data_IF_190323566557
#
_entry.id   IF_190323566557
#
_cell.length_a   1.000
_cell.length_b   1.000
_cell.length_c   1.000
_cell.angle_alpha   90.00
_cell.angle_beta   90.00
_cell.angle_gamma   90.00
#
_symmetry.space_group_name_H-M   'P 1'
#
loop_
_entity.id
_entity.type
_entity.pdbx_description
1 polymer ?
#
# COMPACT_ATOMS: atom_id res chain seq x y z
N UNK A 1 -73.37 30.92 -7.19
CA UNK A 1 -75.07 31.21 -8.38
C UNK A 1 -75.09 29.78 -9.10
N UNK A 2 -75.61 29.31 -7.77
CA UNK A 2 -77.24 28.57 -8.73
C UNK A 2 -76.88 27.38 -9.75
N UNK A 3 -77.24 26.38 -9.26
CA UNK A 3 -78.53 25.54 -9.16
C UNK A 3 -78.46 24.50 -10.62
N UNK A 4 -78.54 23.63 -10.37
CA UNK A 4 -80.15 22.58 -9.86
C UNK A 4 -80.19 21.68 -11.20
N UNK A 5 -81.14 20.24 -10.81
CA UNK A 5 -81.84 19.15 -11.01
C UNK A 5 -81.72 18.30 -12.51
N UNK A 6 -81.36 17.03 -11.76
CA UNK A 6 -81.96 15.67 -11.67
C UNK A 6 -82.76 15.75 -12.68
N UNK A 7 -83.00 14.42 -13.20
CA UNK A 7 -84.13 13.85 -13.73
C UNK A 7 -83.63 12.25 -12.85
N UNK A 8 -84.58 11.25 -12.60
CA UNK A 8 -84.35 9.75 -12.33
C UNK A 8 -85.25 9.42 -14.23
N UNK A 9 -85.33 8.16 -14.28
CA UNK A 9 -86.07 7.11 -14.79
C UNK A 9 -84.91 5.83 -14.82
N UNK A 10 -85.53 4.92 -13.92
CA UNK A 10 -86.02 3.64 -13.62
C UNK A 10 -86.33 2.89 -14.88
N UNK A 11 -85.29 1.75 -15.62
CA UNK A 11 -86.11 0.62 -16.12
C UNK A 11 -85.54 -0.89 -15.99
N UNK A 12 -86.02 -1.45 -15.07
CA UNK A 12 -85.27 -3.03 -14.67
C UNK A 12 -85.47 -3.99 -16.23
N UNK A 13 -84.46 -4.38 -16.70
CA UNK A 13 -84.64 -5.75 -17.11
C UNK A 13 -83.66 -6.80 -17.10
N UNK A 14 -83.86 -7.82 -16.20
CA UNK A 14 -83.71 -9.19 -16.10
C UNK A 14 -81.55 -9.39 -16.27
N UNK A 15 -81.15 -10.02 -14.43
CA UNK A 15 -80.08 -10.71 -14.74
C UNK A 15 -80.11 -12.15 -14.76
N UNK A 16 -79.73 -12.58 -15.73
CA UNK A 16 -79.59 -14.16 -15.95
C UNK A 16 -79.01 -15.03 -16.42
N UNK A 17 -77.96 -14.51 -17.30
CA UNK A 17 -77.04 -14.82 -18.43
C UNK A 17 -75.47 -14.68 -18.26
N UNK A 18 -75.38 -13.62 -17.73
CA UNK A 18 -74.02 -12.95 -17.48
C UNK A 18 -72.98 -13.75 -16.14
N UNK A 19 -73.84 -15.10 -15.24
CA UNK A 19 -73.36 -15.22 -14.05
C UNK A 19 -72.40 -16.28 -14.00
N UNK A 20 -72.66 -17.32 -15.65
CA UNK A 20 -72.26 -18.43 -15.21
C UNK A 20 -71.00 -18.54 -16.75
N UNK A 21 -71.02 -17.40 -17.51
CA UNK A 21 -70.16 -17.58 -18.35
C UNK A 21 -68.20 -17.05 -18.03
N UNK A 22 -68.94 -15.76 -16.92
CA UNK A 22 -67.46 -14.64 -15.85
C UNK A 22 -67.01 -15.77 -15.38
N UNK A 23 -66.81 -16.64 -14.02
CA UNK A 23 -66.32 -18.12 -14.10
C UNK A 23 -65.67 -18.87 -14.77
N UNK A 24 -66.03 -19.21 -15.93
CA UNK A 24 -65.38 -20.10 -16.68
C UNK A 24 -64.54 -19.27 -17.56
N UNK A 25 -64.50 -17.81 -17.93
CA UNK A 25 -63.51 -16.99 -18.64
C UNK A 25 -62.60 -16.69 -17.27
N UNK A 26 -62.72 -16.67 -16.49
CA UNK A 26 -61.97 -16.14 -15.50
C UNK A 26 -61.07 -17.68 -14.86
N UNK A 27 -61.67 -18.26 -14.75
CA UNK A 27 -60.10 -19.65 -14.85
C UNK A 27 -59.53 -20.16 -15.95
N UNK A 28 -59.94 -20.11 -17.11
CA UNK A 28 -59.26 -20.06 -17.81
C UNK A 28 -58.16 -19.07 -18.62
N UNK A 29 -58.71 -18.17 -17.72
CA UNK A 29 -57.24 -17.14 -17.44
C UNK A 29 -56.50 -16.90 -16.82
N UNK A 30 -56.58 -17.60 -15.43
CA UNK A 30 -56.09 -18.00 -14.47
C UNK A 30 -55.20 -19.28 -14.59
N UNK A 31 -55.54 -20.03 -15.54
CA UNK A 31 -54.48 -21.43 -16.24
C UNK A 31 -53.88 -20.93 -16.93
N UNK A 32 -53.89 -20.07 -17.72
CA UNK A 32 -52.75 -19.33 -18.49
C UNK A 32 -51.67 -18.60 -17.90
N UNK A 33 -51.66 -18.49 -16.84
CA UNK A 33 -50.73 -17.17 -16.04
C UNK A 33 -50.05 -18.43 -15.59
N UNK A 34 -50.23 -19.52 -15.29
CA UNK A 34 -48.81 -20.60 -14.64
C UNK A 34 -48.28 -21.40 -15.42
N UNK A 35 -48.37 -21.26 -16.19
CA UNK A 35 -47.72 -21.76 -17.53
C UNK A 35 -46.41 -21.54 -17.92
N UNK A 36 -45.58 -20.15 -17.88
CA UNK A 36 -44.98 -19.78 -18.48
C UNK A 36 -43.45 -19.42 -17.36
N UNK A 37 -43.70 -19.78 -16.39
CA UNK A 37 -42.23 -19.43 -15.35
C UNK A 37 -41.04 -20.56 -15.73
N UNK A 38 -41.75 -21.50 -16.57
CA UNK A 38 -40.39 -22.61 -16.98
C UNK A 38 -39.92 -22.21 -18.09
N UNK A 39 -39.82 -20.89 -18.79
CA UNK A 39 -39.84 -20.16 -19.89
C UNK A 39 -38.98 -18.87 -20.07
N UNK A 40 -38.89 -18.62 -18.41
CA UNK A 40 -37.92 -17.50 -18.48
C UNK A 40 -36.27 -18.30 -18.52
N UNK A 41 -35.51 -17.54 -19.76
CA UNK A 41 -34.53 -17.85 -20.03
C UNK A 41 -33.68 -17.42 -18.44
N UNK A 42 -33.07 -18.40 -17.86
CA UNK A 42 -32.21 -17.68 -16.68
C UNK A 42 -31.35 -16.52 -17.45
N UNK A 43 -30.96 -15.13 -16.75
CA UNK A 43 -30.17 -14.52 -17.71
C UNK A 43 -28.74 -14.83 -17.95
N UNK A 44 -28.44 -15.89 -18.65
CA UNK A 44 -27.40 -16.07 -19.04
C UNK A 44 -26.70 -15.09 -19.12
N UNK A 45 -25.34 -15.15 -18.33
CA UNK A 45 -24.11 -14.20 -18.33
C UNK A 45 -23.98 -13.99 -19.87
N UNK A 46 -23.82 -13.25 -20.42
CA UNK A 46 -23.90 -13.40 -21.76
C UNK A 46 -22.65 -12.83 -22.23
N UNK A 47 -22.06 -13.01 -21.14
CA UNK A 47 -20.39 -12.44 -21.85
C UNK A 47 -19.62 -13.21 -20.51
N UNK A 48 -18.51 -13.86 -21.02
CA UNK A 48 -17.19 -13.88 -20.14
C UNK A 48 -16.01 -13.15 -20.73
N UNK A 49 -14.85 -12.86 -20.18
CA UNK A 49 -13.83 -11.86 -20.59
C UNK A 49 -12.38 -13.25 -20.05
N UNK A 50 -11.38 -13.14 -21.17
CA UNK A 50 -10.38 -14.20 -21.08
C UNK A 50 -9.55 -13.20 -19.98
N UNK A 51 -9.22 -14.77 -18.78
CA UNK A 51 -7.85 -14.86 -18.31
C UNK A 51 -6.35 -14.64 -18.37
N UNK A 52 -6.56 -15.99 -19.41
CA UNK A 52 -5.33 -16.52 -20.39
C UNK A 52 -4.41 -14.73 -20.98
N UNK A 53 -2.97 -15.30 -21.29
CA UNK A 53 -2.49 -14.20 -21.62
C UNK A 53 -3.28 -14.19 -23.14
N UNK A 54 -2.99 -15.07 -23.96
CA UNK A 54 -3.65 -15.72 -25.43
C UNK A 54 -4.17 -17.18 -24.86
N UNK A 55 -5.20 -17.29 -25.36
CA UNK A 55 -6.27 -18.29 -25.91
C UNK A 55 -6.59 -18.77 -27.13
N UNK A 56 -6.85 -19.81 -27.92
CA UNK A 56 -7.36 -20.09 -29.42
C UNK A 56 -8.41 -21.01 -28.82
N UNK A 57 -9.51 -20.37 -29.86
CA UNK A 57 -10.52 -21.05 -29.83
C UNK A 57 -10.55 -22.51 -31.33
N UNK A 58 -11.46 -23.33 -30.66
CA UNK A 58 -11.24 -24.42 -31.31
C UNK A 58 -12.68 -24.89 -31.99
N UNK A 59 -12.76 -25.67 -33.15
CA UNK A 59 -14.09 -26.09 -33.80
C UNK A 59 -15.05 -27.27 -33.42
N UNK A 60 -14.08 -27.65 -31.77
CA UNK A 60 -14.88 -28.88 -31.02
C UNK A 60 -14.31 -29.03 -29.81
N UNK A 61 -14.87 -29.50 -28.80
CA UNK A 61 -14.33 -29.85 -28.04
C UNK A 61 -13.41 -31.15 -27.55
N UNK A 62 -12.63 -30.42 -28.08
CA UNK A 62 -10.85 -32.00 -28.36
C UNK A 62 -10.19 -31.43 -28.18
N UNK A 63 -9.21 -31.36 -27.27
CA UNK A 63 -7.79 -31.13 -27.09
C UNK A 63 -6.85 -30.79 -27.93
N UNK A 64 -7.05 -31.91 -29.19
CA UNK A 64 -6.94 -32.00 -30.67
C UNK A 64 -8.16 -31.60 -31.62
N UNK A 65 -7.39 -30.32 -31.92
CA UNK A 65 -9.04 -29.72 -33.13
C UNK A 65 -8.52 -28.63 -33.60
N UNK A 66 -8.86 -28.04 -34.50
CA UNK A 66 -8.42 -26.97 -35.57
C UNK A 66 -8.86 -25.88 -34.57
N UNK A 67 -8.29 -24.60 -34.75
CA UNK A 67 -7.90 -23.31 -34.32
C UNK A 67 -8.81 -22.04 -35.51
N UNK A 68 -9.78 -22.11 -34.40
CA UNK A 68 -11.14 -21.20 -35.83
C UNK A 68 -10.48 -19.78 -35.53
N UNK A 69 -10.08 -19.51 -34.57
CA UNK A 69 -9.56 -18.21 -33.71
C UNK A 69 -8.97 -17.98 -32.71
N UNK A 70 -8.22 -16.80 -32.15
CA UNK A 70 -7.50 -16.75 -31.23
C UNK A 70 -8.31 -15.22 -30.20
N UNK A 71 -7.91 -15.27 -28.80
CA UNK A 71 -8.19 -14.17 -27.95
C UNK A 71 -7.43 -13.99 -27.22
N UNK A 72 -7.12 -12.50 -26.00
CA UNK A 72 -6.30 -12.36 -25.60
C UNK A 72 -6.66 -11.94 -24.33
N UNK A 73 -5.89 -11.44 -23.07
CA UNK A 73 -6.19 -10.93 -21.94
C UNK A 73 -7.27 -9.77 -22.03
N UNK A 74 -8.09 -10.23 -21.31
CA UNK A 74 -9.28 -8.90 -20.72
C UNK A 74 -10.40 -8.71 -22.05
N UNK A 75 -10.61 -9.38 -23.17
CA UNK A 75 -11.31 -9.93 -24.10
C UNK A 75 -12.68 -10.26 -24.42
N UNK A 76 -13.52 -9.53 -24.12
CA UNK A 76 -14.83 -9.84 -23.95
C UNK A 76 -15.07 -10.52 -25.01
N UNK A 77 -15.78 -11.76 -24.69
CA UNK A 77 -16.75 -12.82 -25.42
C UNK A 77 -17.88 -13.05 -25.07
N UNK A 78 -18.88 -13.13 -26.10
CA UNK A 78 -19.99 -13.62 -26.27
C UNK A 78 -20.40 -15.03 -25.86
N UNK A 79 -20.85 -15.86 -24.90
CA UNK A 79 -21.54 -16.61 -24.82
C UNK A 79 -22.53 -17.66 -25.66
N UNK A 80 -22.30 -18.46 -26.30
CA UNK A 80 -23.18 -19.12 -27.44
C UNK A 80 -23.96 -20.20 -26.92
N UNK A 81 -23.01 -21.37 -26.48
CA UNK A 81 -23.30 -22.24 -25.82
C UNK A 81 -22.19 -22.63 -24.32
N UNK A 82 -22.67 -23.64 -23.50
CA UNK A 82 -22.20 -24.34 -22.52
C UNK A 82 -22.14 -26.02 -22.45
N UNK A 83 -20.52 -26.32 -22.66
CA UNK A 83 -20.36 -28.11 -22.46
C UNK A 83 -19.58 -27.88 -21.04
N UNK A 84 -19.39 -29.26 -21.10
CA UNK A 84 -18.74 -29.69 -19.71
C UNK A 84 -17.62 -28.93 -18.60
N UNK A 85 -16.61 -28.20 -19.78
CA UNK A 85 -15.52 -27.76 -19.57
C UNK A 85 -15.70 -26.61 -20.43
N UNK A 86 -15.96 -26.33 -21.38
CA UNK A 86 -16.15 -25.59 -22.33
C UNK A 86 -16.80 -24.74 -22.62
N UNK A 87 -16.63 -23.79 -23.28
CA UNK A 87 -17.90 -22.95 -23.48
C UNK A 87 -17.60 -22.24 -24.83
N UNK A 88 -18.70 -22.07 -25.61
CA UNK A 88 -18.55 -21.77 -27.33
C UNK A 88 -19.24 -20.66 -26.96
N UNK A 89 -18.12 -19.64 -27.89
CA UNK A 89 -17.88 -18.09 -28.05
C UNK A 89 -17.90 -17.50 -29.20
N UNK A 90 -17.99 -16.32 -29.36
CA UNK A 90 -17.87 -15.63 -30.40
C UNK A 90 -17.53 -14.08 -30.12
N UNK A 91 -15.99 -13.90 -30.38
CA UNK A 91 -14.96 -12.92 -30.29
C UNK A 91 -16.12 -11.57 -31.00
N UNK A 92 -15.35 -10.17 -30.23
CA UNK A 92 -15.52 -9.00 -30.93
C UNK A 92 -15.41 -9.24 -32.44
N UNK A 93 -14.21 -10.21 -33.20
CA UNK A 93 -14.00 -10.07 -34.54
C UNK A 93 -14.99 -10.96 -35.06
N UNK A 94 -16.19 -11.12 -34.43
CA UNK A 94 -16.95 -12.45 -35.03
C UNK A 94 -16.60 -14.09 -35.35
N UNK A 95 -15.37 -14.46 -34.96
CA UNK A 95 -14.99 -15.55 -34.90
C UNK A 95 -15.95 -16.43 -34.05
N UNK A 96 -16.00 -17.67 -34.49
CA UNK A 96 -16.65 -18.53 -33.35
C UNK A 96 -15.97 -19.92 -33.22
N UNK A 97 -15.67 -20.50 -31.71
CA UNK A 97 -15.45 -21.43 -31.27
C UNK A 97 -15.68 -21.95 -30.34
N UNK A 98 -15.16 -23.08 -29.38
CA UNK A 98 -15.10 -23.31 -28.09
C UNK A 98 -13.77 -22.86 -27.26
N UNK A 99 -13.89 -22.63 -26.28
CA UNK A 99 -12.76 -22.18 -25.45
C UNK A 99 -13.06 -23.29 -23.90
N UNK A 100 -11.60 -22.72 -23.27
CA UNK A 100 -11.97 -23.73 -21.87
C UNK A 100 -12.32 -23.00 -21.17
N UNK A 101 -12.93 -23.06 -20.31
CA UNK A 101 -14.02 -22.17 -19.40
C UNK A 101 -12.80 -21.78 -18.47
N UNK A 102 -11.98 -22.73 -17.96
CA UNK A 102 -10.59 -22.12 -16.73
C UNK A 102 -10.05 -21.12 -17.35
N UNK A 103 -10.18 -20.85 -18.44
CA UNK A 103 -9.25 -19.72 -19.22
C UNK A 103 -9.90 -18.08 -19.36
N UNK A 104 -11.19 -18.27 -18.56
CA UNK A 104 -12.04 -17.21 -19.13
C UNK A 104 -12.62 -16.99 -17.41
N UNK A 105 -13.48 -16.07 -17.17
CA UNK A 105 -13.84 -15.71 -15.81
C UNK A 105 -16.19 -14.58 -16.51
N UNK A 106 -16.50 -15.06 -15.75
CA UNK A 106 -17.96 -14.56 -15.71
C UNK A 106 -17.98 -12.64 -15.93
N UNK A 107 -18.77 -11.92 -16.19
CA UNK A 107 -19.35 -10.84 -16.37
C UNK A 107 -19.07 -9.86 -14.85
N UNK A 108 -19.60 -10.86 -13.73
CA UNK A 108 -19.49 -10.14 -12.49
C UNK A 108 -17.99 -10.30 -11.43
N UNK A 109 -17.29 -10.82 -12.37
CA UNK A 109 -15.68 -10.55 -11.97
C UNK A 109 -15.37 -8.66 -12.68
N UNK A 110 -15.74 -8.68 -14.24
CA UNK A 110 -15.63 -7.66 -14.67
C UNK A 110 -15.83 -6.39 -13.95
N UNK A 111 -17.39 -6.98 -14.01
CA UNK A 111 -17.94 -5.78 -12.90
C UNK A 111 -17.33 -5.01 -11.99
N UNK A 112 -17.30 -6.14 -11.10
CA UNK A 112 -16.14 -5.81 -9.89
C UNK A 112 -14.58 -4.82 -9.77
N UNK A 113 -14.66 -5.38 -11.26
CA UNK A 113 -12.98 -4.31 -11.42
C UNK A 113 -13.66 -3.26 -12.20
N UNK A 114 -14.64 -2.86 -12.98
CA UNK A 114 -15.24 -2.10 -13.13
C UNK A 114 -15.84 -1.07 -12.31
N UNK A 115 -16.06 -1.41 -11.27
CA UNK A 115 -16.48 -0.68 -9.81
C UNK A 115 -15.28 -0.25 -8.80
N UNK A 116 -14.16 -1.30 -9.33
CA UNK A 116 -13.08 -0.25 -8.72
C UNK A 116 -12.63 0.49 -9.41
N UNK A 117 -11.98 0.75 -10.85
CA UNK A 117 -11.77 0.95 -11.33
C UNK A 117 -12.71 3.07 -11.48
N UNK A 118 -13.96 3.11 -11.31
CA UNK A 118 -14.84 3.84 -10.99
C UNK A 118 -14.87 4.40 -9.84
N UNK A 119 -15.01 3.88 -8.51
CA UNK A 119 -14.37 3.70 -7.16
C UNK A 119 -13.21 4.72 -6.61
N UNK A 120 -12.15 4.43 -7.49
CA UNK A 120 -11.02 5.08 -7.28
C UNK A 120 -10.08 6.00 -8.56
N UNK A 121 -11.63 6.14 -9.11
CA UNK A 121 -10.87 6.93 -9.94
C UNK A 121 -10.31 8.39 -10.36
N UNK A 122 -10.55 8.60 -8.84
CA UNK A 122 -10.20 10.29 -8.89
C UNK A 122 -9.20 9.90 -7.36
N UNK A 123 -8.93 8.75 -7.14
CA UNK A 123 -8.05 8.76 -5.54
C UNK A 123 -6.53 9.25 -6.34
N UNK A 124 -5.47 10.05 -5.25
CA UNK A 124 -4.28 10.47 -5.86
C UNK A 124 -3.59 9.69 -5.35
N UNK A 125 -2.76 9.76 -7.04
CA UNK A 125 -1.49 8.82 -6.76
C UNK A 125 -0.43 9.01 -5.74
N UNK A 126 -0.04 7.63 -5.07
CA UNK A 126 0.48 7.96 -3.54
C UNK A 126 2.13 8.15 -4.34
N UNK A 127 2.98 6.88 -5.34
CA UNK A 127 3.50 7.01 -5.84
C UNK A 127 3.80 6.00 -7.11
N UNK A 128 4.77 5.84 -7.88
CA UNK A 128 4.91 5.50 -9.33
C UNK A 128 5.52 3.89 -9.03
N UNK A 129 5.59 2.85 -9.73
CA UNK A 129 5.99 1.46 -9.65
C UNK A 129 6.10 1.01 -11.32
N UNK A 130 6.98 -0.02 -11.18
CA UNK A 130 6.65 -0.89 -12.30
C UNK A 130 6.92 -2.31 -11.64
N UNK A 131 6.46 -3.34 -12.67
CA UNK A 131 6.08 -4.89 -12.03
C UNK A 131 7.38 -5.22 -12.46
N UNK A 132 8.32 -6.40 -11.33
CA UNK A 132 9.17 -6.88 -11.54
C UNK A 132 8.75 -8.30 -12.49
N UNK A 133 7.76 -8.68 -12.73
CA UNK A 133 7.26 -9.99 -13.51
C UNK A 133 5.86 -9.79 -13.85
N UNK A 134 5.36 -10.50 -14.79
CA UNK A 134 4.11 -10.71 -15.30
C UNK A 134 2.91 -10.81 -14.18
N UNK A 135 2.36 -10.31 -13.91
CA UNK A 135 1.32 -10.34 -12.72
C UNK A 135 -0.64 -9.88 -12.63
N UNK A 136 -1.03 -10.76 -12.28
CA UNK A 136 -2.53 -10.40 -12.02
C UNK A 136 -2.88 -9.72 -11.57
N UNK A 137 -3.77 -8.55 -12.06
CA UNK A 137 -4.70 -7.60 -11.16
C UNK A 137 -5.59 -8.86 -10.35
N UNK A 138 -6.05 -8.14 -8.77
CA UNK A 138 -7.28 -9.11 -8.18
C UNK A 138 -8.03 -8.28 -7.89
N UNK A 139 -9.47 -8.50 -7.94
CA UNK A 139 -10.25 -7.57 -7.07
C UNK A 139 -10.56 -7.18 -5.58
N UNK A 140 -9.81 -7.81 -5.02
CA UNK A 140 -9.44 -7.94 -3.31
C UNK A 140 -8.06 -8.01 -3.33
N UNK A 141 -7.21 -7.72 -2.14
CA UNK A 141 -6.01 -8.04 -1.79
C UNK A 141 -6.31 -9.45 -1.33
N UNK A 142 -5.07 -10.65 -1.30
CA UNK A 142 -4.65 -11.51 -1.32
C UNK A 142 -5.26 -12.13 -2.47
N UNK A 143 -4.10 -14.10 -2.27
CA UNK A 143 -3.58 -14.64 -3.04
C UNK A 143 -5.00 -15.45 -4.36
N UNK A 144 -5.97 -15.93 -3.54
CA UNK A 144 -7.55 -16.54 -3.72
C UNK A 144 -8.39 -15.54 -4.03
N UNK A 145 -8.46 -14.44 -4.42
CA UNK A 145 -9.21 -13.79 -4.95
C UNK A 145 -9.40 -13.32 -6.28
N UNK A 146 -10.34 -13.23 -6.72
CA UNK A 146 -10.81 -13.44 -8.57
C UNK A 146 -9.59 -12.25 -9.17
N UNK A 147 -9.20 -12.66 -10.26
CA UNK A 147 -8.49 -11.94 -10.79
C UNK A 147 -8.70 -12.21 -12.28
N UNK A 148 -8.36 -10.82 -13.57
CA UNK A 148 -9.00 -10.70 -15.03
C UNK A 148 -7.57 -10.30 -14.93
N UNK A 149 -7.11 -9.02 -15.02
CA UNK A 149 -6.11 -7.80 -16.03
C UNK A 149 -4.65 -8.68 -15.64
N UNK A 150 -3.78 -9.21 -16.80
CA UNK A 150 -2.52 -9.46 -16.89
C UNK A 150 -1.80 -8.30 -17.12
N UNK A 151 -0.90 -7.82 -16.39
CA UNK A 151 0.08 -6.91 -16.14
C UNK A 151 1.67 -7.46 -16.86
N UNK A 152 1.97 -6.79 -17.97
CA UNK A 152 3.38 -6.81 -18.09
C UNK A 152 4.64 -6.25 -17.63
N UNK A 153 5.69 -7.59 -17.75
CA UNK A 153 6.71 -6.90 -16.82
C UNK A 153 7.38 -5.71 -17.53
N UNK A 154 7.83 -4.86 -16.17
CA UNK A 154 8.23 -3.72 -16.58
C UNK A 154 6.75 -2.32 -17.21
N UNK A 155 5.95 -2.78 -16.73
CA UNK A 155 4.84 -2.07 -16.88
C UNK A 155 4.65 -1.01 -16.04
N UNK A 156 4.37 0.32 -16.26
CA UNK A 156 4.40 1.12 -15.44
C UNK A 156 2.98 1.34 -14.40
N UNK A 157 3.01 1.36 -13.39
CA UNK A 157 1.39 1.91 -12.59
C UNK A 157 1.89 2.68 -11.30
N UNK A 158 0.20 3.21 -11.35
CA UNK A 158 0.42 4.08 -10.32
C UNK A 158 -0.50 3.69 -8.97
N UNK A 159 0.19 4.04 -7.95
CA UNK A 159 0.13 3.07 -6.29
C UNK A 159 -1.17 3.73 -5.91
N UNK A 160 -2.09 3.69 -5.76
CA UNK A 160 -3.04 4.40 -4.69
C UNK A 160 -3.34 3.99 -3.43
N UNK A 161 -3.11 2.83 -3.12
CA UNK A 161 -3.72 2.54 -1.35
C UNK A 161 -2.82 1.19 -0.91
N UNK A 162 -2.41 1.06 0.03
CA UNK A 162 -1.60 -0.56 0.74
C UNK A 162 -2.88 -1.12 1.44
N UNK A 163 -2.85 -2.24 1.51
CA UNK A 163 -3.38 -3.41 2.09
C UNK A 163 -2.42 -4.32 2.59
N UNK A 164 -2.45 -4.96 3.88
CA UNK A 164 -1.83 -6.46 4.74
C UNK A 164 -2.52 -7.41 5.02
N UNK A 165 -2.99 -8.42 4.38
CA UNK A 165 -3.29 -9.69 4.38
C UNK A 165 -3.15 -10.63 4.97
N UNK A 166 -3.38 -11.36 5.91
CA UNK A 166 -2.71 -13.12 5.85
C UNK A 166 -1.96 -13.95 5.21
N UNK A 167 -1.26 -14.30 4.77
CA UNK A 167 -0.49 -15.50 3.68
C UNK A 167 -1.79 -16.68 4.03
N UNK A 168 -2.63 -16.82 2.68
CA UNK A 168 -3.32 -18.13 2.82
C UNK A 168 -2.38 -19.67 3.13
N UNK A 169 -3.02 -20.51 4.21
CA UNK A 169 -2.32 -21.72 4.53
C UNK A 169 -2.82 -22.79 3.61
N UNK A 170 -1.60 -22.98 3.21
CA UNK A 170 -1.84 -24.07 2.42
C UNK A 170 -1.80 -25.59 3.07
N UNK A 171 -3.38 -26.38 2.27
CA UNK A 171 -3.49 -27.67 2.88
C UNK A 171 -2.20 -28.49 2.93
N UNK A 172 -1.70 -28.82 3.93
CA UNK A 172 -0.35 -29.69 4.08
C UNK A 172 0.73 -29.11 4.24
N UNK A 173 0.61 -28.03 4.49
CA UNK A 173 1.61 -27.23 4.33
C UNK A 173 2.68 -27.57 6.22
N UNK A 174 3.34 -28.38 6.54
CA UNK A 174 3.74 -28.31 8.18
C UNK A 174 3.93 -27.10 8.47
N UNK A 175 3.14 -26.60 9.64
CA UNK A 175 3.50 -25.43 10.10
C UNK A 175 4.67 -24.94 10.07
N UNK A 176 5.45 -23.35 10.22
CA UNK A 176 6.48 -23.39 10.10
C UNK A 176 6.90 -23.86 11.21
N UNK A 177 8.35 -24.02 11.40
CA UNK A 177 8.91 -24.35 12.75
C UNK A 177 9.49 -23.14 12.97
N UNK A 178 9.14 -22.95 14.41
CA UNK A 178 9.10 -22.01 15.21
C UNK A 178 11.41 -21.72 14.67
N UNK A 179 11.99 -20.53 14.30
CA UNK A 179 13.23 -20.64 14.13
C UNK A 179 14.28 -20.95 16.04
N UNK A 180 14.79 -21.76 15.20
CA UNK A 180 15.75 -22.45 16.50
C UNK A 180 16.21 -21.24 17.84
N UNK A 181 15.89 -20.55 17.73
CA UNK A 181 16.55 -19.64 18.74
C UNK A 181 15.05 -18.82 19.49
N UNK A 182 14.02 -19.53 19.43
CA UNK A 182 12.42 -18.72 20.12
C UNK A 182 12.85 -18.82 21.25
N UNK A 183 12.25 -17.72 22.33
CA UNK A 183 12.02 -17.92 24.08
C UNK A 183 10.60 -18.56 24.02
N UNK A 184 10.75 -19.69 24.45
CA UNK A 184 9.92 -20.51 25.25
C UNK A 184 8.45 -19.79 25.61
N UNK A 185 8.95 -18.23 26.37
CA UNK A 185 7.31 -17.86 26.80
C UNK A 185 7.37 -16.22 25.98
N UNK A 186 7.93 -16.52 24.74
CA UNK A 186 7.12 -15.83 23.52
C UNK A 186 5.98 -16.08 22.68
N UNK A 187 5.38 -15.30 23.06
CA UNK A 187 3.99 -14.94 22.37
C UNK A 187 3.65 -15.54 21.29
N UNK A 188 2.95 -16.82 20.86
CA UNK A 188 2.84 -17.32 19.40
C UNK A 188 3.27 -16.16 18.03
N UNK A 189 3.69 -16.66 17.38
CA UNK A 189 3.99 -16.01 16.09
C UNK A 189 2.84 -15.54 15.94
N UNK A 190 2.59 -14.33 15.16
CA UNK A 190 0.77 -14.27 14.40
C UNK A 190 1.20 -14.51 13.06
N UNK A 191 0.43 -14.07 12.11
CA UNK A 191 0.36 -15.01 10.51
C UNK A 191 1.61 -14.06 9.81
N UNK A 192 1.75 -14.76 8.81
CA UNK A 192 2.68 -14.10 7.85
C UNK A 192 2.29 -13.53 7.43
N UNK A 193 2.16 -12.23 7.33
CA UNK A 193 1.64 -11.33 6.26
C UNK A 193 2.03 -10.72 4.94
N UNK A 194 0.85 -10.58 4.27
CA UNK A 194 1.06 -10.46 2.74
C UNK A 194 0.67 -8.76 2.52
N UNK A 195 1.71 -7.94 1.62
CA UNK A 195 1.12 -6.61 1.28
C UNK A 195 0.88 -6.70 0.07
N UNK A 196 -0.44 -5.89 -0.49
CA UNK A 196 -1.21 -5.66 -1.69
C UNK A 196 -0.95 -4.60 -1.65
N UNK A 197 -0.62 -3.95 -2.93
CA UNK A 197 -1.43 -2.44 -3.32
C UNK A 197 -2.61 -2.48 -4.44
N UNK A 198 -2.84 -1.40 -4.20
CA UNK A 198 -3.98 -1.12 -5.35
C UNK A 198 -3.78 -0.08 -6.02
N UNK A 199 -3.39 -0.77 -7.69
CA UNK A 199 -2.94 0.08 -8.48
C UNK A 199 -3.83 0.65 -9.85
N UNK A 200 -3.31 1.61 -10.55
CA UNK A 200 -3.77 1.71 -11.64
C UNK A 200 -2.97 1.72 -12.98
N UNK A 201 -3.36 0.93 -13.95
CA UNK A 201 -2.06 0.94 -15.20
C UNK A 201 -2.22 2.05 -15.99
N UNK A 202 -1.23 2.20 -17.03
CA UNK A 202 -2.00 3.33 -17.81
C UNK A 202 -2.90 3.56 -18.98
N UNK A 203 -3.93 1.94 -18.94
CA UNK A 203 -4.62 1.95 -19.77
C UNK A 203 -6.36 2.65 -18.54
N UNK A 204 -6.09 2.92 -17.47
CA UNK A 204 -7.20 3.29 -16.28
C UNK A 204 -7.31 1.70 -15.73
N UNK A 205 -7.12 0.69 -15.96
CA UNK A 205 -7.29 -0.35 -15.19
C UNK A 205 -6.92 -0.56 -13.60
N UNK A 206 -8.19 -0.98 -13.49
CA UNK A 206 -7.87 -0.55 -11.54
C UNK A 206 -7.76 -2.23 -10.83
N UNK A 207 -6.92 -2.24 -9.80
CA UNK A 207 -6.75 -3.79 -9.06
C UNK A 207 -5.96 -4.11 -8.25
N UNK A 208 -5.71 -4.95 -7.32
CA UNK A 208 -4.82 -5.40 -6.60
C UNK A 208 -3.41 -6.12 -7.15
N UNK A 209 -2.08 -5.47 -6.59
CA UNK A 209 -1.54 -6.88 -6.84
C UNK A 209 -0.23 -6.96 -5.85
N UNK A 210 0.27 -8.02 -5.86
CA UNK A 210 1.10 -8.28 -4.53
C UNK A 210 2.46 -7.74 -4.87
N UNK A 211 2.37 -6.87 -3.83
CA UNK A 211 3.46 -5.60 -3.59
C UNK A 211 4.85 -6.48 -3.44
N UNK A 212 4.98 -7.63 -3.79
CA UNK A 212 6.58 -8.19 -3.93
C UNK A 212 6.83 -8.08 -5.49
N UNK A 213 5.90 -7.92 -6.30
CA UNK A 213 6.40 -7.64 -7.45
C UNK A 213 6.73 -6.37 -7.94
N UNK A 214 6.27 -5.45 -6.94
CA UNK A 214 6.61 -3.76 -7.57
C UNK A 214 8.02 -3.25 -7.13
N UNK A 215 8.14 -2.68 -8.22
CA UNK A 215 9.92 -1.79 -7.55
C UNK A 215 9.48 -0.61 -8.18
N UNK A 216 9.59 0.09 -6.69
CA UNK A 216 9.26 1.38 -7.06
C UNK A 216 10.43 2.43 -7.57
N UNK A 217 9.61 3.56 -8.46
CA UNK A 217 10.30 4.01 -9.20
C UNK A 217 11.27 5.09 -8.70
N UNK A 218 12.31 4.50 -8.50
CA UNK A 218 14.01 5.21 -7.73
C UNK A 218 15.09 4.92 -8.31
N UNK A 219 15.75 6.12 -8.96
CA UNK A 219 16.66 5.92 -9.74
C UNK A 219 18.08 5.27 -9.08
N UNK A 220 18.66 4.33 -9.66
CA UNK A 220 19.30 3.28 -9.34
C UNK A 220 20.85 3.78 -8.43
N UNK A 221 21.13 5.11 -8.59
CA UNK A 221 22.27 5.86 -7.96
C UNK A 221 21.89 6.10 -6.92
N UNK A 222 20.45 5.77 -6.49
CA UNK A 222 19.84 6.09 -4.68
C UNK A 222 20.00 4.72 -4.15
N UNK A 223 19.84 2.99 -4.99
CA UNK A 223 19.45 2.20 -4.06
C UNK A 223 20.52 1.82 -2.97
N UNK A 224 21.95 2.32 -3.62
CA UNK A 224 23.39 2.20 -2.78
C UNK A 224 23.10 2.28 -1.25
N UNK A 225 22.06 3.31 -1.25
CA UNK A 225 22.12 4.22 -0.21
C UNK A 225 20.97 3.46 1.34
N UNK A 226 20.11 2.73 0.35
CA UNK A 226 18.98 2.46 1.20
C UNK A 226 18.77 1.39 2.33
N UNK A 227 20.86 1.30 2.42
CA UNK A 227 21.13 0.45 3.74
C UNK A 227 20.28 -0.67 4.63
N UNK A 228 19.79 -1.33 3.52
CA UNK A 228 18.99 -2.60 3.75
C UNK A 228 17.35 -2.63 4.03
N UNK A 229 17.44 -1.53 3.34
CA UNK A 229 15.74 -0.92 3.48
C UNK A 229 15.26 -1.04 1.90
N UNK A 230 14.05 -1.29 1.83
CA UNK A 230 13.44 -0.83 0.54
C UNK A 230 13.03 0.63 0.34
N UNK A 231 13.42 1.28 -0.66
CA UNK A 231 12.64 2.21 -0.76
C UNK A 231 10.93 2.44 -1.36
N UNK A 232 9.90 3.16 -0.56
CA UNK A 232 8.89 3.14 -1.15
C UNK A 232 7.76 4.23 -1.53
N UNK A 233 8.99 4.86 -2.13
CA UNK A 233 8.37 6.36 -2.28
C UNK A 233 10.02 6.95 -2.70
N UNK A 234 10.00 7.97 -3.72
CA UNK A 234 10.58 8.52 -4.52
C UNK A 234 10.44 9.65 -5.53
N UNK A 235 10.45 10.69 -4.60
CA UNK A 235 9.55 12.38 -5.08
C UNK A 235 10.75 13.49 -5.42
N UNK A 236 11.40 13.74 -6.66
CA UNK A 236 11.60 15.18 -7.08
C UNK A 236 11.40 15.93 -6.27
N UNK A 237 12.38 16.94 -5.63
CA UNK A 237 12.34 17.89 -4.86
C UNK A 237 12.84 18.93 -5.64
N UNK A 238 13.80 18.89 -6.13
CA UNK A 238 14.18 20.46 -6.62
C UNK A 238 15.43 19.78 -7.96
N UNK A 239 16.13 20.90 -8.78
CA UNK A 239 17.19 20.30 -9.50
C UNK A 239 18.38 20.81 -9.34
N UNK A 240 19.24 20.45 -9.89
CA UNK A 240 20.56 21.11 -9.49
C UNK A 240 21.56 21.17 -10.84
N UNK A 241 21.67 22.42 -11.17
CA UNK A 241 22.60 22.47 -12.57
C UNK A 241 24.11 21.89 -12.47
N UNK A 242 24.06 20.80 -13.15
CA UNK A 242 25.67 20.73 -13.10
C UNK A 242 26.47 19.86 -15.11
N UNK A 243 26.99 20.96 -15.04
CA UNK A 243 27.24 20.19 -16.75
C UNK A 243 28.21 19.37 -16.98
N UNK A 244 29.31 18.98 -15.79
CA UNK A 244 30.05 17.92 -15.45
C UNK A 244 29.64 16.34 -14.80
N UNK A 245 28.55 16.15 -14.22
CA UNK A 245 27.61 15.74 -13.59
C UNK A 245 28.34 14.31 -14.04
N UNK A 246 28.85 13.92 -15.22
CA UNK A 246 29.06 12.26 -15.09
C UNK A 246 28.21 11.37 -15.59
N UNK A 247 26.68 11.78 -15.29
CA UNK A 247 25.57 11.21 -15.42
C UNK A 247 25.35 10.72 -16.81
N UNK A 248 24.94 9.63 -17.40
CA UNK A 248 25.12 9.77 -19.12
C UNK A 248 23.28 8.98 -18.57
N UNK A 249 22.34 9.67 -19.36
CA UNK A 249 21.44 8.92 -19.95
C UNK A 249 21.02 8.73 -21.76
N UNK A 250 20.82 8.02 -22.16
CA UNK A 250 20.60 7.41 -23.56
C UNK A 250 22.13 8.05 -24.10
N UNK A 251 23.35 7.75 -23.37
CA UNK A 251 24.46 8.55 -24.07
C UNK A 251 24.71 9.81 -24.09
N UNK A 252 23.83 10.65 -23.92
CA UNK A 252 23.61 12.09 -23.55
C UNK A 252 24.04 12.21 -21.63
N UNK A 253 24.60 13.84 -21.47
CA UNK A 253 25.45 13.92 -20.24
C UNK A 253 24.27 14.47 -19.58
N UNK A 254 23.42 14.16 -18.36
CA UNK A 254 22.75 14.71 -17.57
C UNK A 254 23.02 16.16 -17.33
N UNK A 255 22.56 17.27 -17.15
CA UNK A 255 23.18 18.45 -16.81
C UNK A 255 21.90 19.05 -15.65
N UNK A 256 21.12 18.82 -15.80
CA UNK A 256 20.19 19.04 -14.58
C UNK A 256 19.67 17.87 -14.03
N UNK A 257 20.63 17.69 -12.37
CA UNK A 257 20.46 16.64 -11.80
C UNK A 257 19.02 16.78 -10.67
N UNK A 258 18.17 15.62 -10.80
CA UNK A 258 17.20 15.95 -9.82
C UNK A 258 17.57 15.63 -8.11
N UNK A 259 17.06 16.44 -7.38
CA UNK A 259 17.30 15.85 -5.67
C UNK A 259 16.29 15.41 -5.48
N UNK A 260 16.02 14.42 -4.17
CA UNK A 260 15.09 13.49 -3.82
C UNK A 260 14.73 13.43 -2.49
N UNK A 261 13.34 13.36 -2.47
CA UNK A 261 12.89 12.86 -1.24
C UNK A 261 12.48 11.40 -1.08
N UNK A 262 12.87 10.86 -0.53
CA UNK A 262 13.23 9.19 -0.78
C UNK A 262 12.24 8.87 0.34
N UNK A 263 11.82 7.80 0.90
CA UNK A 263 11.18 7.31 2.07
C UNK A 263 11.38 5.54 1.89
N UNK A 264 11.99 5.13 3.27
CA UNK A 264 12.40 3.76 3.40
C UNK A 264 11.73 3.09 4.43
N UNK A 265 11.29 1.95 3.86
CA UNK A 265 10.56 0.63 4.89
C UNK A 265 11.69 -0.10 5.37
N UNK A 266 11.52 -1.23 5.96
CA UNK A 266 11.88 -2.47 6.44
C UNK A 266 11.39 -3.64 5.09
N UNK A 267 12.24 -4.53 4.79
CA UNK A 267 11.74 -6.01 4.07
C UNK A 267 10.85 -7.09 4.55
N UNK A 268 9.98 -6.25 5.48
CA UNK A 268 9.29 -6.97 6.09
C UNK A 268 7.39 -6.45 5.53
N UNK A 269 6.44 -7.06 5.52
CA UNK A 269 5.37 -7.15 5.13
C UNK A 269 4.37 -7.06 6.85
N UNK A 270 3.41 -6.35 6.64
CA UNK A 270 2.21 -6.48 7.75
C UNK A 270 2.60 -5.38 8.19
N UNK A 271 3.51 -4.28 8.27
CA UNK A 271 3.93 -3.19 9.19
C UNK A 271 2.48 -1.96 9.23
N UNK A 272 2.13 -1.78 10.12
CA UNK A 272 1.57 -0.62 10.75
C UNK A 272 1.68 0.59 9.86
N UNK A 273 2.87 0.87 8.96
CA UNK A 273 2.75 2.08 8.14
C UNK A 273 3.65 1.88 6.92
N UNK A 274 3.72 2.54 6.36
CA UNK A 274 4.46 3.06 5.07
C UNK A 274 5.79 2.95 4.67
N UNK A 275 6.35 3.69 6.25
CA UNK A 275 7.44 4.13 6.03
C UNK A 275 8.01 4.55 7.31
N UNK A 276 9.32 3.85 7.45
CA UNK A 276 9.96 4.25 9.51
C UNK A 276 11.27 5.47 8.78
N UNK A 277 10.98 5.68 7.33
CA UNK A 277 12.51 6.68 7.90
C UNK A 277 12.25 7.55 6.41
N UNK A 278 12.33 8.97 6.43
CA UNK A 278 12.13 9.46 5.46
C UNK A 278 13.92 10.25 5.20
N UNK A 279 14.53 10.43 3.75
CA UNK A 279 15.77 10.49 3.26
C UNK A 279 15.81 11.98 2.47
N UNK A 280 16.64 12.93 2.63
CA UNK A 280 16.72 13.90 1.29
C UNK A 280 17.84 13.49 0.77
N UNK A 281 17.95 13.43 -0.41
CA UNK A 281 19.38 13.29 -1.10
C UNK A 281 19.31 14.17 -1.90
N UNK A 282 20.68 15.24 -2.03
CA UNK A 282 21.07 16.41 -2.25
C UNK A 282 22.26 15.98 -2.89
N UNK A 283 22.53 16.86 -4.60
CA UNK A 283 23.42 16.31 -5.21
C UNK A 283 24.56 17.76 -4.85
N UNK A 284 25.84 16.96 -5.35
CA UNK A 284 26.88 17.85 -4.63
C UNK A 284 27.91 18.05 -6.35
N UNK A 285 27.79 19.17 -6.24
CA UNK A 285 28.05 19.27 -7.87
C UNK A 285 29.76 19.53 -7.81
N UNK A 286 30.60 19.83 -6.76
CA UNK A 286 31.65 19.64 -6.46
C UNK A 286 32.79 18.09 -6.39
N UNK A 287 31.58 17.56 -5.93
CA UNK A 287 32.15 15.95 -5.88
C UNK A 287 31.31 14.71 -6.99
N UNK A 288 30.28 15.31 -8.09
CA UNK A 288 29.29 14.91 -8.25
C UNK A 288 28.65 13.37 -8.03
N UNK A 289 28.24 13.68 -7.12
CA UNK A 289 27.31 12.40 -6.32
C UNK A 289 26.37 13.36 -5.12
N UNK A 290 25.68 12.39 -5.18
CA UNK A 290 24.32 12.50 -3.93
C UNK A 290 24.65 12.72 -2.43
N UNK A 291 25.07 13.41 -1.68
CA UNK A 291 24.60 13.33 -0.17
C UNK A 291 23.47 13.71 0.68
N UNK A 292 23.28 12.89 1.86
CA UNK A 292 22.40 13.31 2.62
C UNK A 292 22.12 14.71 3.31
N UNK A 293 21.16 15.52 2.81
CA UNK A 293 20.86 16.25 3.16
C UNK A 293 20.31 16.51 4.55
N UNK A 294 19.17 15.24 4.87
CA UNK A 294 18.44 14.84 5.54
C UNK A 294 17.97 13.75 6.15
N UNK A 295 17.94 13.39 7.29
CA UNK A 295 17.24 11.96 7.88
C UNK A 295 16.69 12.38 8.81
N UNK A 296 15.27 11.59 8.79
CA UNK A 296 14.60 10.98 10.18
C UNK A 296 14.25 9.48 10.15
N UNK A 297 14.45 8.85 11.06
CA UNK A 297 14.15 7.52 11.46
C UNK A 297 13.71 6.91 12.26
N UNK A 298 13.02 5.97 12.54
CA UNK A 298 12.30 5.39 13.56
C UNK A 298 10.80 6.27 13.81
N UNK A 299 10.16 6.23 12.76
CA UNK A 299 9.15 7.01 13.03
C UNK A 299 7.69 6.23 11.99
N UNK A 300 6.62 6.58 12.46
CA UNK A 300 5.52 5.87 11.52
C UNK A 300 4.82 6.39 10.54
N UNK A 301 5.32 6.77 9.54
CA UNK A 301 5.08 7.38 8.47
C UNK A 301 4.13 6.71 7.66
N UNK A 302 3.28 7.69 6.72
CA UNK A 302 1.99 7.35 5.62
C UNK A 302 2.16 7.80 4.74
N UNK A 303 2.37 7.24 3.76
CA UNK A 303 2.30 8.32 2.24
C UNK A 303 0.67 9.13 1.91
N UNK A 304 0.47 9.82 1.22
CA UNK A 304 1.73 10.42 0.12
C UNK A 304 3.10 11.07 0.94
N UNK A 305 3.72 11.35 0.18
CA UNK A 305 4.85 13.21 0.12
C UNK A 305 3.91 14.10 -0.22
N UNK A 306 3.76 15.00 -0.13
CA UNK A 306 3.07 16.41 -0.66
C UNK A 306 4.73 16.94 -0.32
N UNK A 307 4.79 17.33 -2.33
CA UNK A 307 5.92 18.27 -2.70
C UNK A 307 5.42 19.53 -2.95
N UNK A 308 6.40 20.55 -2.74
CA UNK A 308 5.95 21.95 -2.51
C UNK A 308 6.76 23.02 -2.48
N UNK A 309 6.27 24.42 -2.36
CA UNK A 309 7.21 25.99 -2.19
C UNK A 309 6.82 26.42 -1.43
N UNK A 310 8.03 27.00 -1.05
CA UNK A 310 7.77 27.97 -0.08
C UNK A 310 8.48 29.67 -0.36
N UNK A 311 7.84 30.72 0.07
CA UNK A 311 9.08 31.73 -0.13
C UNK A 311 10.03 32.19 1.00
N UNK A 312 11.36 32.35 0.12
CA UNK A 312 12.79 32.32 1.42
C UNK A 312 12.80 33.57 2.40
N UNK A 313 12.29 33.14 3.20
CA UNK A 313 12.38 34.46 4.67
C UNK A 313 13.68 34.66 4.25
N UNK A 314 14.32 34.74 3.95
CA UNK A 314 15.84 35.17 3.64
C UNK A 314 16.37 36.30 2.64
N UNK A 315 15.48 35.61 1.54
CA UNK A 315 16.06 36.34 0.46
C UNK A 315 15.26 37.93 0.46
N UNK A 316 15.94 39.17 1.08
CA UNK A 316 15.25 40.20 0.99
C UNK A 316 15.70 40.75 -0.50
N UNK A 317 14.22 41.36 -0.86
CA UNK A 317 14.29 41.72 -2.92
C UNK A 317 15.37 42.80 -2.17
N UNK A 318 15.21 43.27 -4.17
CA UNK A 318 16.36 44.39 -4.53
C UNK A 318 16.26 45.89 -3.63
N UNK A 319 15.52 46.32 -2.89
CA UNK A 319 15.23 46.62 -1.75
C UNK A 319 15.73 46.72 -0.40
N UNK A 320 15.46 45.18 -0.16
CA UNK A 320 16.38 45.25 1.43
C UNK A 320 15.04 45.30 2.29
N UNK A 321 13.93 45.40 1.84
CA UNK A 321 13.03 45.61 2.49
C UNK A 321 11.99 44.37 2.21
N UNK A 322 11.98 42.88 3.23
CA UNK A 322 10.78 41.99 3.37
C UNK A 322 11.64 40.90 2.42
N UNK A 323 10.68 39.47 2.61
CA UNK A 323 11.23 38.40 1.79
C UNK A 323 10.94 38.77 -0.31
N UNK A 324 11.58 38.19 -1.13
CA UNK A 324 11.40 38.27 -2.37
C UNK A 324 10.48 37.40 -2.82
N UNK A 325 8.91 37.41 -2.85
CA UNK A 325 8.02 36.42 -3.37
C UNK A 325 7.96 36.01 -4.45
N UNK A 326 9.20 36.53 -5.33
CA UNK A 326 9.11 35.48 -6.49
C UNK A 326 10.25 34.33 -6.34
N UNK A 327 11.05 34.81 -5.18
CA UNK A 327 12.35 33.34 -4.78
C UNK A 327 11.24 32.36 -3.71
N UNK A 328 11.15 30.99 -5.16
CA UNK A 328 10.48 30.11 -3.71
C UNK A 328 11.74 28.95 -3.63
N UNK A 329 11.73 28.34 -1.90
CA UNK A 329 12.61 27.07 -1.84
C UNK A 329 11.32 26.21 -1.67
N UNK A 330 11.77 24.74 -2.46
CA UNK A 330 11.36 23.66 -2.08
C UNK A 330 11.01 23.32 -0.87
N UNK A 331 9.94 22.64 -0.69
CA UNK A 331 9.62 22.29 0.35
C UNK A 331 8.51 20.62 0.30
N UNK A 332 8.74 19.63 1.22
CA UNK A 332 8.54 18.47 1.37
C UNK A 332 7.37 18.07 2.66
N UNK A 333 6.63 17.80 2.77
CA UNK A 333 5.50 17.22 3.62
C UNK A 333 5.55 15.82 4.06
N UNK A 334 5.90 15.34 5.08
CA UNK A 334 4.54 13.98 5.00
C UNK A 334 3.88 13.67 6.41
N UNK A 335 3.24 12.81 6.55
CA UNK A 335 2.41 12.67 8.05
C UNK A 335 3.18 11.43 8.97
N UNK A 336 3.50 11.99 9.93
CA UNK A 336 3.22 10.67 10.92
C UNK A 336 2.59 10.29 12.06
N UNK A 337 2.35 9.42 12.68
CA UNK A 337 1.40 9.04 13.86
C UNK A 337 1.61 10.23 14.95
N UNK A 338 0.66 10.51 16.16
CA UNK A 338 0.95 11.85 16.82
C UNK A 338 1.22 10.39 18.13
N UNK A 339 1.55 10.68 18.86
CA UNK A 339 2.13 10.02 20.03
C UNK A 339 0.76 9.96 21.15
N UNK A 340 0.07 10.40 21.08
CA UNK A 340 -1.06 9.60 21.84
C UNK A 340 -2.11 8.67 20.88
N UNK A 341 -1.42 8.46 19.86
CA UNK A 341 -2.74 7.74 19.25
C UNK A 341 -1.88 6.28 19.36
N UNK A 342 -2.56 5.21 19.43
CA UNK A 342 -2.16 3.61 19.67
C UNK A 342 -1.87 3.59 17.77
N UNK A 343 -0.88 2.19 17.87
CA UNK A 343 -0.24 1.81 16.50
C UNK A 343 -1.74 1.56 15.87
N UNK A 344 -1.83 1.57 14.26
CA UNK A 344 -3.10 0.96 13.98
C UNK A 344 -2.76 -0.04 13.21
N UNK A 345 -3.44 -1.36 13.29
CA UNK A 345 -3.70 -2.92 13.05
C UNK A 345 -4.28 -2.82 11.87
N UNK A 346 -4.15 -3.60 10.99
CA UNK A 346 -4.67 -4.15 9.31
C UNK A 346 -6.17 -4.41 9.62
N UNK A 347 -6.89 -4.29 9.28
CA UNK A 347 -8.27 -4.40 9.46
C UNK A 347 -8.63 -5.68 8.96
N UNK A 348 -8.96 -6.83 9.89
CA UNK A 348 -9.66 -8.14 9.69
C UNK A 348 -10.10 -8.73 7.95
N UNK A 349 -10.81 -7.49 7.65
CA UNK A 349 -11.45 -7.59 6.13
C UNK A 349 -10.86 -7.21 5.28
N UNK A 350 -10.47 -6.04 5.16
CA UNK A 350 -10.00 -5.36 4.14
C UNK A 350 -8.61 -5.73 4.18
N UNK A 351 -7.57 -5.78 4.80
CA UNK A 351 -6.24 -5.60 5.33
C UNK A 351 -5.92 -4.17 5.42
N UNK A 352 -7.07 -3.27 5.30
CA UNK A 352 -6.44 -1.91 5.21
C UNK A 352 -5.89 -0.85 6.55
N UNK A 353 -4.93 0.04 6.58
CA UNK A 353 -4.28 0.31 7.74
C UNK A 353 -4.95 1.90 7.76
N UNK A 354 -5.80 1.97 9.10
CA UNK A 354 -6.19 3.34 8.87
C UNK A 354 -5.72 3.87 10.37
N UNK A 355 -4.65 5.25 9.73
CA UNK A 355 -4.23 5.55 11.15
C UNK A 355 -5.11 6.24 11.77
N UNK A 356 -5.02 6.66 12.93
CA UNK A 356 -5.50 7.35 13.52
C UNK A 356 -5.06 8.95 13.77
N UNK A 357 -5.36 9.81 14.61
CA UNK A 357 -4.58 11.25 14.17
C UNK A 357 -3.20 11.24 14.18
N UNK A 358 -2.93 11.81 12.93
CA UNK A 358 -1.89 12.38 11.98
C UNK A 358 -1.30 13.47 12.37
N UNK A 359 0.17 14.03 12.40
CA UNK A 359 0.72 15.15 12.66
C UNK A 359 1.23 15.06 11.13
N UNK A 360 0.95 16.38 10.51
CA UNK A 360 2.01 17.33 9.21
C UNK A 360 3.11 17.32 9.50
N UNK A 361 4.30 17.03 9.07
CA UNK A 361 5.72 17.81 9.39
C UNK A 361 6.31 18.50 7.82
N UNK A 362 6.10 19.44 7.69
CA UNK A 362 6.65 19.89 6.18
C UNK A 362 8.14 20.78 6.96
N UNK A 363 8.89 20.21 5.67
CA UNK A 363 10.60 21.07 5.47
C UNK A 363 10.78 21.61 4.28
N UNK A 364 11.64 22.85 4.77
CA UNK A 364 12.22 23.46 3.19
C UNK A 364 13.62 23.41 3.43
N UNK A 365 13.53 23.05 2.07
CA UNK A 365 15.57 22.68 1.62
C UNK A 365 16.24 24.37 1.08
N UNK A 366 16.87 24.46 2.56
CA UNK A 366 17.58 25.58 2.06
C UNK A 366 19.39 25.34 1.98
N UNK A 367 19.39 25.62 0.95
CA UNK A 367 20.75 24.55 0.12
C UNK A 367 21.35 23.67 0.47
N UNK A 368 21.69 23.43 1.80
CA UNK A 368 22.33 21.62 2.03
C UNK A 368 21.52 21.26 2.90
N UNK A 369 20.43 22.14 3.60
CA UNK A 369 19.44 21.89 5.12
C UNK A 369 18.72 21.95 4.52
N UNK A 370 17.99 21.06 5.30
CA UNK A 370 16.43 20.88 5.62
C UNK A 370 16.04 21.88 6.72
N UNK A 371 15.05 22.59 7.23
CA UNK A 371 14.37 23.56 8.17
C UNK A 371 13.20 22.81 8.21
N UNK A 372 12.83 22.42 9.46
CA UNK A 372 11.21 22.45 10.19
C UNK A 372 10.77 23.55 9.69
N UNK A 373 9.58 23.48 9.27
CA UNK A 373 8.56 24.78 9.48
C UNK A 373 7.54 24.42 10.23
N UNK A 374 7.32 25.18 11.41
CA UNK A 374 6.12 25.48 12.05
C UNK A 374 5.86 26.42 12.54
N UNK A 375 4.37 26.82 12.28
CA UNK A 375 3.34 28.01 12.40
C UNK A 375 4.28 28.69 13.88
N UNK A 376 4.60 30.26 13.71
CA UNK A 376 4.81 31.18 15.06
C UNK A 376 4.30 30.82 16.06
N UNK A 377 4.43 30.32 17.13
CA UNK A 377 4.57 30.37 18.51
C UNK A 377 3.97 28.98 19.00
N UNK A 378 3.89 27.75 18.18
CA UNK A 378 4.00 26.71 17.92
C UNK A 378 5.13 25.63 18.13
N UNK A 379 4.96 24.58 19.27
CA UNK A 379 6.14 23.71 19.50
C UNK A 379 5.74 22.37 18.42
N UNK A 380 6.93 21.81 18.45
CA UNK A 380 6.62 20.19 18.16
C UNK A 380 5.34 19.60 19.20
N UNK A 381 4.63 18.98 18.54
CA UNK A 381 3.75 18.01 18.90
C UNK A 381 4.82 16.35 19.19
N UNK A 382 4.41 15.83 19.89
CA UNK A 382 5.04 14.50 20.31
C UNK A 382 4.76 13.52 19.12
N UNK A 383 5.46 12.43 18.68
CA UNK A 383 4.90 11.72 17.36
C UNK A 383 5.00 10.35 17.91
N UNK A 384 4.55 9.32 17.16
CA UNK A 384 4.34 8.04 17.72
C UNK A 384 6.12 7.55 17.29
N UNK A 385 6.61 6.69 17.45
CA UNK A 385 7.89 5.70 17.27
C UNK A 385 6.87 4.45 17.11
N UNK A 386 7.70 3.43 16.25
CA UNK A 386 7.61 2.06 16.12
C UNK A 386 8.23 1.11 17.27
N UNK A 387 7.62 0.60 18.20
CA UNK A 387 7.85 -0.61 18.95
C UNK A 387 9.67 -0.64 18.99
N UNK A 388 10.33 -0.28 19.75
CA UNK A 388 11.79 -0.40 19.61
C UNK A 388 11.86 -2.04 19.06
N UNK A 389 12.15 -1.68 18.01
CA UNK A 389 12.73 -3.19 16.93
C UNK A 389 13.28 -3.80 18.22
N UNK A 390 13.16 -5.22 19.03
CA UNK A 390 13.62 -5.53 20.40
C UNK A 390 15.27 -5.69 19.85
N UNK A 391 16.04 -4.80 19.61
CA UNK A 391 17.25 -4.31 20.23
C UNK A 391 17.98 -5.62 20.66
N UNK A 392 18.60 -6.22 20.11
CA UNK A 392 18.94 -7.48 20.62
C UNK A 392 20.29 -7.18 21.77
N UNK A 393 19.14 -8.32 23.39
CA UNK A 393 20.67 -7.67 24.40
C UNK A 393 21.78 -6.98 24.48
N UNK A 394 22.40 -6.26 25.09
CA UNK A 394 23.88 -6.22 24.76
C UNK A 394 24.34 -5.74 23.68
N UNK A 395 23.55 -5.27 22.60
CA UNK A 395 23.85 -4.77 21.35
C UNK A 395 24.62 -3.07 21.41
N UNK A 396 25.48 -2.40 20.78
CA UNK A 396 25.53 -1.04 20.87
C UNK A 396 24.81 -0.36 20.49
N UNK A 397 23.66 -0.66 19.69
CA UNK A 397 22.50 0.17 19.63
C UNK A 397 21.73 -0.29 20.85
N UNK A 398 21.14 -0.87 21.41
CA UNK A 398 20.58 -1.24 23.10
C UNK A 398 21.38 -0.85 24.10
N UNK A 399 22.51 -0.46 23.89
CA UNK A 399 23.16 0.36 25.28
C UNK A 399 23.47 1.74 24.68
N UNK A 400 23.25 2.28 23.85
CA UNK A 400 22.47 3.54 22.91
C UNK A 400 20.99 4.00 23.57
N UNK A 401 20.24 3.03 22.78
CA UNK A 401 19.07 3.68 23.02
C UNK A 401 19.11 3.41 24.62
N UNK A 402 19.02 2.62 26.07
CA UNK A 402 19.11 2.77 27.57
C UNK A 402 19.70 3.90 27.86
N UNK A 403 21.04 4.49 26.81
CA UNK A 403 21.72 5.60 28.01
C UNK A 403 20.96 6.96 27.33
N UNK A 404 19.95 6.66 26.10
CA UNK A 404 19.43 8.04 25.79
C UNK A 404 18.03 8.00 26.83
N UNK A 405 17.88 7.05 26.97
CA UNK A 405 16.38 7.00 28.43
C UNK A 405 17.09 7.09 29.39
N UNK A 406 17.87 6.85 29.93
CA UNK A 406 18.33 7.14 31.21
C UNK A 406 18.64 8.76 31.18
N UNK A 407 18.56 9.81 29.99
CA UNK A 407 19.01 10.97 30.09
C UNK A 407 17.67 11.64 29.80
N UNK A 408 16.67 11.37 29.27
CA UNK A 408 14.96 11.53 29.58
C UNK A 408 14.80 12.13 31.07
N UNK A 409 14.60 13.08 31.61
CA UNK A 409 14.03 13.34 32.74
C UNK A 409 12.75 13.02 33.10
N UNK A 410 11.98 11.48 33.51
CA UNK A 410 10.92 11.62 33.95
C UNK A 410 10.13 11.94 35.18
N UNK A 411 9.39 13.17 34.84
CA UNK A 411 8.60 13.20 36.10
C UNK A 411 7.46 12.11 36.46
N UNK A 412 7.77 12.01 37.08
CA UNK A 412 7.18 11.04 37.95
C UNK A 412 6.12 11.77 39.12
N UNK A 413 4.87 11.24 39.22
CA UNK A 413 3.87 12.19 39.80
C UNK A 413 4.34 12.32 41.48
N UNK A 414 4.36 13.40 42.13
CA UNK A 414 4.38 13.25 43.30
C UNK A 414 3.55 13.05 44.24
N UNK A 415 4.12 12.06 44.97
CA UNK A 415 3.51 10.89 46.06
C UNK A 415 3.25 12.02 47.83
N UNK A 416 2.01 12.13 47.81
CA UNK A 416 2.20 12.89 49.30
C UNK A 416 3.00 13.10 50.60
N UNK A 417 3.05 13.97 51.03
CA UNK A 417 4.15 13.64 52.37
C UNK A 417 3.44 13.10 53.55
N UNK A 418 4.19 12.16 54.39
CA UNK A 418 3.68 12.07 55.76
C UNK A 418 5.53 12.10 56.75
N UNK A 419 5.13 13.05 57.35
CA UNK A 419 5.80 13.85 58.46
C UNK A 419 6.79 12.65 59.50
N UNK A 420 7.52 13.48 59.95
CA UNK A 420 9.31 12.02 60.24
C UNK A 420 9.11 11.68 61.85
N UNK A 421 9.44 10.79 62.25
CA UNK A 421 9.91 9.94 63.79
C UNK A 421 11.11 9.70 63.49
N UNK A 422 11.50 10.31 64.15
CA UNK A 422 12.85 10.49 64.98
C UNK A 422 13.38 9.22 65.36
N UNK A 423 14.68 8.46 65.10
CA UNK A 423 15.73 7.93 66.10
C UNK A 423 16.96 7.83 66.06
N UNK A 424 17.37 8.14 66.96
CA UNK A 424 18.99 8.11 67.02
C UNK A 424 19.80 6.75 66.74
N UNK A 425 21.26 7.00 65.92
CA UNK A 425 22.21 6.61 66.83
C UNK A 425 22.71 5.19 66.72
N UNK A 426 23.56 4.62 65.88
CA UNK A 426 25.18 4.90 66.13
C UNK A 426 26.22 4.18 65.08
N UNK A 427 27.47 4.80 64.95
CA UNK A 427 28.62 4.44 64.71
C UNK A 427 29.34 3.01 65.36
N UNK A 428 30.30 2.30 64.65
CA UNK A 428 31.52 2.76 64.39
C UNK A 428 32.27 1.79 63.74
N UNK A 429 33.10 2.80 62.79
CA UNK A 429 34.71 2.04 62.50
C UNK A 429 35.29 0.97 62.17
N UNK A 430 35.78 1.17 61.06
CA UNK A 430 37.46 0.72 61.41
C UNK A 430 37.17 -0.82 60.08
N UNK A 431 38.52 -0.82 59.28
CA UNK A 431 39.75 -1.43 59.37
C UNK A 431 40.38 -1.67 57.90
N UNK A 432 40.65 -1.00 56.88
CA UNK A 432 42.51 -1.00 56.69
C UNK A 432 42.84 -2.11 56.22
N UNK A 433 42.98 -2.84 54.88
CA UNK A 433 44.99 -2.90 54.76
C UNK A 433 44.35 -3.90 53.56
N UNK A 434 45.26 -3.50 52.20
CA UNK A 434 46.63 -3.63 51.64
C UNK A 434 46.88 -4.10 51.09
N UNK A 435 47.99 -4.46 49.92
CA UNK A 435 48.42 -5.15 49.20
C UNK A 435 48.43 -5.58 47.88
N UNK A 436 48.87 -5.20 47.09
CA UNK A 436 50.38 -5.51 46.22
C UNK A 436 50.13 -6.86 45.22
N UNK A 437 50.32 -6.65 43.92
CA UNK A 437 50.69 -6.40 42.76
C UNK A 437 51.95 -7.58 42.56
N UNK A 438 52.05 -7.88 41.42
CA UNK A 438 53.11 -8.41 40.12
C UNK A 438 52.08 -8.41 38.59
N UNK A 439 52.33 -7.45 37.44
CA UNK A 439 53.72 -8.18 36.74
C UNK A 439 54.35 -9.22 36.30
N UNK A 440 54.27 -9.22 34.98
CA UNK A 440 55.25 -10.58 34.28
C UNK A 440 54.11 -10.50 33.28
N UNK A 441 54.33 -9.58 31.62
CA UNK A 441 56.08 -9.80 30.91
C UNK A 441 55.27 -11.28 29.82
N UNK A 442 55.30 -11.45 28.47
CA UNK A 442 55.99 -12.32 27.16
C UNK A 442 55.48 -12.08 26.60
N UNK A 443 55.11 -10.84 25.55
CA UNK A 443 56.72 -11.39 23.96
C UNK A 443 56.01 -12.64 23.16
N UNK A 444 56.30 -11.53 21.89
CA UNK A 444 55.36 -12.55 20.76
C UNK A 444 56.45 -13.53 20.73
N UNK A 445 56.55 -14.48 19.13
CA UNK A 445 57.29 -13.63 18.10
C UNK A 445 56.46 -14.29 16.53
N UNK A 446 56.75 -13.69 15.43
CA UNK A 446 57.30 -13.78 14.08
C UNK A 446 56.64 -14.80 13.38
N UNK A 447 56.19 -15.68 12.18
CA UNK A 447 56.56 -16.11 11.36
C UNK A 447 55.86 -16.26 10.02
N UNK A 448 56.18 -15.21 9.05
CA UNK A 448 56.60 -15.32 7.58
C UNK A 448 56.17 -16.81 6.58
N UNK A 449 55.53 -16.42 5.37
CA UNK A 449 55.37 -16.64 3.94
C UNK A 449 54.91 -18.21 4.08
N UNK A 450 54.24 -18.60 2.77
CA UNK A 450 54.29 -18.18 1.39
C UNK A 450 52.76 -18.58 0.96
N UNK A 451 53.11 -17.85 -0.70
CA UNK A 451 51.84 -18.23 -1.65
C UNK A 451 52.83 -19.60 -2.43
N UNK A 452 52.01 -20.26 -3.07
CA UNK A 452 51.96 -19.60 -4.62
C UNK A 452 50.64 -19.09 -4.55
#
# INVERSE_FOLDING_TARGET
>A
MQQILSNRMNRHLAPLVLGRVLPILLGFALTCATGCSHFRPHPFDHYVYVTAKQAFLRDRVAAVSKRTGETTNGEQLVILAHGRRWIQVRTPRGEVGWIEERLTVPQDIADKFDALRKDHAKDPVITTATTSDEAYLHVAPGRLTDKLYLLTEGGTLSLLERASVPKPITPGAAPAQPAPNTDPNAPPAGPVMEDWWLVRDAKGQTGWIYGRLLEVSAPDSLLRYAEGQRIVGAYVLAHVDDPDSGILDNGNTVTSIPEYVTVLSPYKAGLPYDFNQVRVFIWNAKKHRYETGFSERNIVGYLPIKIGSSIDPYNKGPEGKGADASQKLPTFTYRVLAGDQPIPQPDPTTGLIHPGRTIEKTYRLEGNICRRLLPPGTQPEPEAHPEAVLLKPGSKAARRAAALAAKSPSKSPAKPAAKPVTRKATKPTSRKAAKRAAKSTKKSPKRRKNSP
#
